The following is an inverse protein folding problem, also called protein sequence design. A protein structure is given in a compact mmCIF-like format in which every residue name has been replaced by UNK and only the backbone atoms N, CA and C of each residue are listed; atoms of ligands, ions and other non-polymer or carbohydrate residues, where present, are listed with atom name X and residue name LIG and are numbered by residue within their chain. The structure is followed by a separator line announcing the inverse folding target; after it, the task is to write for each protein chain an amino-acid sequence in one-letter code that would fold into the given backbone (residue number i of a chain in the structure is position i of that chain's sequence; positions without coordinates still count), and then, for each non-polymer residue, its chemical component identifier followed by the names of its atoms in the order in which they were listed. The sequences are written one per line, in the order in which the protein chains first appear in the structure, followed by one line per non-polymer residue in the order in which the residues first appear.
data_IF_432720448807
#
_entry.id   IF_432720448807
#
_cell.length_a   1.000
_cell.length_b   1.000
_cell.length_c   1.000
_cell.angle_alpha   90.00
_cell.angle_beta   90.00
_cell.angle_gamma   90.00
#
_symmetry.space_group_name_H-M   'P 1'
#
loop_
_entity.id
_entity.type
_entity.pdbx_description
1 polymer ?
#
# COMPACT_ATOMS: atom_id res chain seq x y z
N UNK A 1 -2.53 -19.38 10.88
CA UNK A 1 -2.95 -18.84 9.78
C UNK A 1 -3.49 -17.19 10.04
N UNK A 2 -3.60 -16.70 9.65
CA UNK A 2 -4.03 -15.05 9.89
C UNK A 2 -5.57 -15.35 9.65
N UNK A 3 -6.79 -14.79 10.27
CA UNK A 3 -7.74 -15.06 10.29
C UNK A 3 -8.13 -13.99 11.58
N UNK A 4 -9.01 -12.78 10.56
CA UNK A 4 -9.65 -11.94 11.02
C UNK A 4 -11.24 -11.88 11.11
N UNK A 5 -11.72 -11.72 11.99
CA UNK A 5 -13.36 -11.44 11.71
C UNK A 5 -13.77 -10.73 10.61
N UNK A 6 -14.74 -11.10 9.89
CA UNK A 6 -15.60 -10.67 8.87
C UNK A 6 -14.79 -10.43 7.72
N UNK A 7 -13.51 -11.01 7.63
CA UNK A 7 -12.93 -11.24 6.41
C UNK A 7 -12.46 -12.47 5.89
N UNK A 8 -12.80 -12.98 4.54
CA UNK A 8 -11.86 -14.64 4.33
C UNK A 8 -10.76 -13.94 3.38
N UNK A 9 -9.51 -13.92 4.17
CA UNK A 9 -8.50 -14.23 3.28
C UNK A 9 -8.04 -15.46 2.08
N UNK A 10 -7.96 -14.60 0.91
CA UNK A 10 -7.68 -15.20 -0.22
C UNK A 10 -6.38 -16.12 -0.33
N UNK A 11 -5.27 -14.94 -0.31
CA UNK A 11 -4.13 -15.68 -0.16
C UNK A 11 -3.32 -14.29 -0.15
N UNK A 12 -1.62 -14.55 0.40
CA UNK A 12 -0.55 -13.75 0.62
C UNK A 12 -0.28 -12.96 -0.67
N UNK A 13 -0.25 -11.55 -0.66
CA UNK A 13 0.51 -10.94 -1.69
C UNK A 13 1.99 -9.86 -1.53
N UNK A 14 2.09 -9.92 -0.75
CA UNK A 14 3.31 -9.21 0.03
C UNK A 14 3.89 -9.99 1.23
N UNK A 15 5.29 -9.88 0.84
CA UNK A 15 5.86 -10.08 2.58
C UNK A 15 7.34 -9.08 2.65
N UNK A 16 7.55 -7.92 3.66
CA UNK A 16 8.63 -7.51 4.24
C UNK A 16 9.42 -8.18 4.95
N UNK A 17 10.16 -7.46 5.74
CA UNK A 17 10.59 -7.20 6.91
C UNK A 17 9.74 -7.23 8.25
N UNK A 18 8.98 -6.07 7.87
CA UNK A 18 8.08 -5.32 8.77
C UNK A 18 6.20 -5.29 8.50
N UNK A 19 6.30 -5.73 7.33
CA UNK A 19 4.58 -6.29 7.38
C UNK A 19 4.60 -7.27 6.00
N UNK A 20 2.81 -7.89 6.32
CA UNK A 20 2.23 -8.70 5.50
C UNK A 20 0.86 -8.24 4.75
N UNK A 21 0.80 -8.65 3.80
CA UNK A 21 -0.31 -8.04 2.54
C UNK A 21 -0.76 -9.18 2.47
N UNK A 22 -2.26 -8.90 2.54
CA UNK A 22 -3.23 -10.24 2.29
C UNK A 22 -3.72 -9.76 1.25
N UNK A 23 -4.83 -10.20 -0.10
CA UNK A 23 -5.89 -10.15 -0.35
C UNK A 23 -7.37 -11.25 0.02
N UNK A 24 -8.25 -10.41 0.53
CA UNK A 24 -8.94 -10.97 0.77
C UNK A 24 -10.84 -10.58 0.02
N UNK A 25 -11.47 -11.18 0.97
CA UNK A 25 -13.19 -10.37 0.50
C UNK A 25 -13.71 -10.31 2.00
N UNK A 26 -14.46 -8.63 1.71
CA UNK A 26 -15.46 -8.51 3.18
C UNK A 26 -16.57 -9.12 3.20
N UNK A 27 -16.91 -10.12 4.08
CA UNK A 27 -17.94 -11.17 4.15
C UNK A 27 -19.13 -9.89 3.83
N UNK A 28 -19.20 -9.21 4.70
CA UNK A 28 -20.80 -7.95 5.16
C UNK A 28 -21.09 -8.05 3.75
N UNK A 29 -20.39 -7.64 2.92
CA UNK A 29 -21.17 -7.42 1.34
C UNK A 29 -20.20 -7.72 0.47
N UNK A 30 -19.43 -8.98 0.35
CA UNK A 30 -18.50 -9.10 -0.95
C UNK A 30 -17.56 -8.42 -1.70
N UNK A 31 -17.02 -7.37 -0.84
CA UNK A 31 -16.16 -6.56 -1.49
C UNK A 31 -14.30 -6.89 -1.44
N UNK A 32 -13.85 -7.35 -2.35
CA UNK A 32 -12.23 -7.76 -2.39
C UNK A 32 -11.79 -6.19 -2.03
N UNK A 33 -10.70 -6.43 -0.99
CA UNK A 33 -10.10 -6.01 -0.24
C UNK A 33 -8.70 -6.28 -0.06
N UNK A 34 -7.89 -5.69 0.34
CA UNK A 34 -6.43 -5.63 0.81
C UNK A 34 -5.95 -5.58 2.19
N UNK A 35 -5.76 -6.10 2.90
CA UNK A 35 -5.11 -6.41 4.84
C UNK A 35 -3.40 -6.01 4.80
N UNK A 36 -3.30 -5.59 4.92
CA UNK A 36 -1.85 -5.00 6.04
C UNK A 36 -1.54 -4.82 7.16
N UNK A 37 -0.92 -5.76 7.93
CA UNK A 37 -0.59 -6.12 9.29
C UNK A 37 1.04 -5.86 9.23
N UNK A 38 1.44 -5.78 10.30
CA UNK A 38 2.95 -5.74 11.14
C UNK A 38 3.20 -7.36 11.09
N UNK A 39 4.03 -7.40 10.96
CA UNK A 39 4.55 -8.94 10.67
C UNK A 39 4.81 -9.48 12.12
N UNK A 40 5.50 -8.56 12.71
CA UNK A 40 5.28 -9.10 14.25
C UNK A 40 4.25 -9.41 14.91
N UNK A 41 3.99 -10.41 16.08
CA UNK A 41 3.21 -10.55 16.90
C UNK A 41 3.07 -9.58 17.63
N UNK A 42 3.80 -8.69 18.61
CA UNK A 42 4.49 -8.00 19.78
C UNK A 42 4.82 -6.90 19.15
N UNK A 43 4.22 -6.21 18.41
CA UNK A 43 4.64 -4.71 18.06
C UNK A 43 4.89 -3.96 18.82
N UNK A 44 5.89 -2.73 18.74
CA UNK A 44 6.09 -1.91 19.83
C UNK A 44 5.37 -0.76 19.71
N UNK A 45 4.95 0.28 20.56
CA UNK A 45 4.41 1.51 20.24
C UNK A 45 4.30 2.21 19.20
N UNK A 46 5.57 2.60 18.66
CA UNK A 46 6.25 3.15 17.63
C UNK A 46 5.99 2.42 16.25
N UNK A 47 6.05 1.21 16.59
CA UNK A 47 5.42 0.65 15.16
C UNK A 47 3.78 1.25 14.95
N UNK A 48 3.03 0.42 15.90
CA UNK A 48 1.30 0.98 15.77
C UNK A 48 1.45 2.39 15.55
N UNK A 49 2.07 2.94 16.05
CA UNK A 49 1.90 4.55 15.69
C UNK A 49 2.43 5.34 14.10
N UNK A 50 3.35 4.49 13.68
CA UNK A 50 3.57 4.66 12.26
C UNK A 50 2.22 3.94 11.40
N UNK A 51 1.69 2.87 11.57
CA UNK A 51 0.00 2.42 11.06
C UNK A 51 -0.77 2.99 10.85
N UNK A 52 -1.08 3.36 12.68
CA UNK A 52 -2.32 4.73 12.40
C UNK A 52 -1.70 6.33 11.87
N UNK A 53 -0.42 6.49 11.61
CA UNK A 53 -0.34 7.46 11.20
C UNK A 53 -0.22 6.94 8.83
N UNK A 54 -0.06 6.35 8.85
CA UNK A 54 0.09 5.67 7.55
C UNK A 54 -1.77 5.86 7.18
N UNK A 55 -2.41 5.05 7.99
CA UNK A 55 -3.88 4.84 7.71
C UNK A 55 -4.67 6.47 7.81
N UNK A 56 -4.30 7.81 9.14
CA UNK A 56 -4.87 8.37 8.94
C UNK A 56 -4.32 9.44 7.46
N UNK A 57 -3.19 9.20 7.06
CA UNK A 57 -2.58 10.17 6.34
C UNK A 57 -3.20 9.33 4.85
N UNK A 58 -3.58 8.23 4.50
CA UNK A 58 -3.98 7.61 3.22
C UNK A 58 -5.46 7.76 3.46
N UNK A 59 -6.37 7.82 4.68
CA UNK A 59 -7.46 7.81 4.62
C UNK A 59 -8.24 9.53 4.42
N UNK A 60 -7.51 10.36 4.68
CA UNK A 60 -7.63 12.21 4.30
C UNK A 60 -7.32 12.28 3.06
N UNK A 61 -6.42 11.24 2.36
CA UNK A 61 -6.17 11.86 0.83
C UNK A 61 -7.39 11.44 -0.32
N UNK A 62 -7.93 10.80 0.08
CA UNK A 62 -9.58 10.33 -0.53
C UNK A 62 -9.37 11.09 -2.38
N UNK A 63 -8.27 10.63 -2.96
CA UNK A 63 -7.92 10.76 -4.36
C UNK A 63 -7.94 9.87 -4.92
N UNK A 64 -8.39 9.64 -6.83
CA UNK A 64 -8.58 9.22 -7.71
C UNK A 64 -7.01 8.19 -7.67
N UNK A 65 -6.35 8.59 -7.53
CA UNK A 65 -4.56 8.30 -7.67
C UNK A 65 -3.97 7.27 -6.72
N UNK A 66 -4.64 7.40 -5.39
CA UNK A 66 -4.27 6.98 -4.11
C UNK A 66 -5.51 6.01 -3.60
N UNK A 67 -4.28 4.93 -3.30
CA UNK A 67 -5.40 3.64 -2.80
C UNK A 67 -6.20 4.22 -1.66
N UNK A 68 -7.68 3.73 -1.42
CA UNK A 68 -8.54 4.04 -0.36
C UNK A 68 -8.33 3.37 0.88
N UNK A 69 -8.50 4.00 2.11
CA UNK A 69 -7.92 3.27 3.47
C UNK A 69 -9.79 3.23 3.78
N UNK A 70 -9.96 1.75 4.03
CA UNK A 70 -11.59 1.91 4.52
C UNK A 70 -11.39 1.91 6.30
N UNK A 71 -10.56 0.81 6.99
CA UNK A 71 -10.37 0.67 8.14
C UNK A 71 -9.13 0.65 8.90
N UNK A 72 -9.06 0.92 9.75
CA UNK A 72 -7.99 0.55 10.92
C UNK A 72 -8.64 -0.31 12.03
N UNK A 73 -8.36 -1.80 12.55
CA UNK A 73 -9.11 -3.05 12.82
C UNK A 73 -7.85 -2.94 13.95
N UNK A 74 -7.98 -3.92 15.14
CA UNK A 74 -7.40 -4.45 16.34
C UNK A 74 -7.48 -5.69 16.17
N UNK A 75 -6.15 -6.73 15.70
CA UNK A 75 -6.01 -7.83 15.65
C UNK A 75 -5.17 -7.90 16.66
N UNK A 76 -6.09 -9.10 17.57
CA UNK A 76 -4.93 -9.24 18.76
C UNK A 76 -4.12 -7.82 19.39
N UNK A 77 -2.86 -8.66 19.24
CA UNK A 77 -2.00 -7.09 19.78
C UNK A 77 -1.67 -6.51 18.69
N UNK A 78 -1.89 -6.74 17.84
CA UNK A 78 -1.49 -5.56 16.59
C UNK A 78 -2.96 -5.45 16.01
N UNK A 79 -2.57 -4.41 14.67
CA UNK A 79 -3.74 -3.53 14.07
C UNK A 79 -3.75 -4.06 12.38
N UNK A 80 -4.69 -4.44 11.71
CA UNK A 80 -4.47 -4.18 10.38
C UNK A 80 -5.17 -3.00 9.80
N UNK A 81 -4.72 -2.72 8.34
CA UNK A 81 -5.25 -1.62 7.58
C UNK A 81 -5.80 -2.16 6.78
N UNK A 82 -7.42 -1.83 6.26
CA UNK A 82 -8.07 -2.90 5.35
C UNK A 82 -7.74 -1.27 3.78
N UNK A 83 -7.77 -1.99 2.72
CA UNK A 83 -7.48 -0.66 1.87
C UNK A 83 -8.55 -1.53 0.85
N UNK A 84 -8.83 -0.65 -0.07
CA UNK A 84 -9.82 -0.95 -1.76
C UNK A 84 -8.39 -1.95 -1.96
N UNK A 85 -9.14 -3.05 -2.31
CA UNK A 85 -8.27 -4.09 -3.87
C UNK A 85 -8.63 -3.27 -5.23
N UNK A 86 -7.96 -3.06 -6.18
CA UNK A 86 -8.06 -2.33 -7.48
C UNK A 86 -7.90 -2.99 -8.54
N UNK A 87 -7.83 -4.77 -8.38
CA UNK A 87 -7.56 -5.29 -8.99
C UNK A 87 -6.20 -5.14 -9.95
N UNK A 88 -5.15 -4.74 -9.63
CA UNK A 88 -4.11 -4.76 -10.10
C UNK A 88 -2.86 -5.04 -9.60
N UNK A 89 -1.97 -5.38 -10.35
CA UNK A 89 -0.51 -5.68 -9.24
C UNK A 89 0.53 -4.12 -8.92
N UNK A 90 1.54 -4.74 -8.35
CA UNK A 90 2.77 -3.49 -8.42
C UNK A 90 3.22 -3.30 -9.70
N UNK A 91 3.61 -2.47 -9.65
CA UNK A 91 4.83 -1.84 -11.21
C UNK A 91 5.81 -2.65 -11.18
N UNK A 92 5.97 -2.79 -10.35
CA UNK A 92 7.76 -3.60 -10.14
C UNK A 92 6.88 -5.11 -10.60
N UNK A 93 6.15 -5.81 -10.12
CA UNK A 93 5.89 -6.90 -10.81
C UNK A 93 5.44 -7.55 -11.51
N UNK A 94 5.17 -5.97 -12.83
CA UNK A 94 4.60 -6.18 -13.93
C UNK A 94 5.66 -6.33 -14.80
N UNK A 95 6.88 -5.24 -14.31
CA UNK A 95 7.94 -4.74 -15.16
C UNK A 95 9.16 -6.29 -15.47
N UNK A 96 8.28 -7.00 -14.08
CA UNK A 96 9.26 -8.36 -14.46
C UNK A 96 8.84 -9.11 -14.94
N UNK A 97 7.68 -8.89 -15.41
CA UNK A 97 6.85 -9.84 -16.59
C UNK A 97 7.25 -9.40 -18.09
N UNK A 98 6.53 -8.14 -18.14
CA UNK A 98 6.40 -7.57 -19.35
C UNK A 98 7.49 -6.12 -19.39
N UNK A 99 7.88 -5.75 -20.70
CA UNK A 99 8.69 -4.68 -20.53
C UNK A 99 7.33 -3.77 -21.39
N UNK A 100 7.18 -2.27 -20.81
CA UNK A 100 6.22 -1.65 -21.03
C UNK A 100 6.52 -1.03 -22.47
N UNK A 101 5.89 -0.82 -23.68
CA UNK A 101 5.97 0.39 -24.55
C UNK A 101 6.03 1.38 -24.27
N UNK A 102 7.12 2.82 -25.09
CA UNK A 102 6.99 3.74 -25.15
C UNK A 102 5.38 4.64 -24.78
N UNK A 103 4.35 4.19 -25.49
CA UNK A 103 3.16 4.77 -24.92
C UNK A 103 2.79 4.30 -23.92
N UNK A 104 2.48 3.05 -23.47
CA UNK A 104 2.16 2.90 -22.14
C UNK A 104 3.39 2.69 -20.61
N UNK A 105 4.25 3.88 -20.57
CA UNK A 105 5.30 4.20 -19.85
C UNK A 105 4.89 5.96 -20.16
N UNK A 106 4.53 6.49 -21.06
CA UNK A 106 3.82 7.93 -21.28
C UNK A 106 2.80 7.83 -20.36
N UNK A 107 1.60 7.32 -20.66
CA UNK A 107 0.32 6.94 -20.16
C UNK A 107 0.60 6.65 -18.44
N UNK A 108 1.21 6.17 -18.01
CA UNK A 108 1.66 5.55 -16.82
C UNK A 108 2.45 7.29 -15.79
N UNK A 109 2.95 7.45 -16.69
CA UNK A 109 4.07 8.69 -16.03
C UNK A 109 3.01 9.94 -15.85
N UNK A 110 2.23 9.98 -16.65
CA UNK A 110 1.45 10.85 -16.92
C UNK A 110 0.38 10.90 -15.48
N UNK A 111 -0.30 9.84 -15.32
CA UNK A 111 -1.44 9.35 -14.22
C UNK A 111 -0.51 9.74 -12.95
N UNK A 112 0.74 9.00 -12.92
CA UNK A 112 1.50 9.47 -11.65
C UNK A 112 1.28 10.52 -11.27
N UNK A 113 2.02 11.62 -12.04
CA UNK A 113 2.80 12.64 -12.02
C UNK A 113 1.43 13.41 -11.67
N UNK A 114 -0.03 13.42 -12.36
CA UNK A 114 -1.13 14.03 -11.96
C UNK A 114 -1.43 13.38 -10.16
N UNK A 115 -1.34 12.22 -9.90
CA UNK A 115 -1.84 11.89 -8.59
C UNK A 115 -0.79 12.48 -7.38
N UNK A 116 0.53 12.67 -7.63
CA UNK A 116 0.98 13.50 -7.27
C UNK A 116 1.33 14.84 -6.32
N UNK A 117 0.97 15.73 -8.10
CA UNK A 117 0.61 17.03 -7.95
C UNK A 117 -0.97 17.04 -7.16
N UNK A 118 -1.86 16.38 -7.33
CA UNK A 118 -2.94 16.35 -6.09
C UNK A 118 -2.23 16.29 -4.40
N UNK A 119 -1.41 15.31 -4.42
CA UNK A 119 -1.00 14.76 -3.42
C UNK A 119 -0.11 15.92 -2.43
N UNK A 120 0.66 16.63 -3.17
CA UNK A 120 1.00 18.09 -3.33
C UNK A 120 0.23 19.15 -2.52
N UNK A 121 -0.81 19.20 -3.63
CA UNK A 121 -1.91 20.32 -2.65
C UNK A 121 -2.67 19.77 -1.83
N UNK A 122 -2.39 18.63 -1.55
CA UNK A 122 -3.34 18.55 -0.18
C UNK A 122 -1.81 18.41 1.24
N UNK A 123 -0.63 18.69 1.05
CA UNK A 123 0.28 18.90 1.52
C UNK A 123 1.31 17.85 2.37
N UNK A 124 1.01 17.07 1.64
CA UNK A 124 1.67 16.02 1.78
C UNK A 124 2.65 15.64 0.91
N UNK A 125 3.84 15.15 1.60
CA UNK A 125 4.82 14.12 0.61
C UNK A 125 4.96 12.88 0.63
N UNK A 126 5.02 11.76 -0.59
CA UNK A 126 4.75 10.64 0.21
C UNK A 126 6.54 9.95 0.33
N UNK A 127 7.10 10.47 -0.26
CA UNK A 127 8.84 10.19 0.44
C UNK A 127 9.15 9.25 -0.45
N UNK A 128 8.66 7.75 -0.83
CA UNK A 128 9.06 6.25 -1.45
C UNK A 128 8.12 6.64 -2.45
N UNK A 129 8.22 7.02 -3.25
CA UNK A 129 7.70 6.60 -4.80
C UNK A 129 8.81 5.49 -5.87
N UNK A 130 8.49 4.78 -6.48
CA UNK A 130 9.06 3.72 -6.49
C UNK A 130 7.75 2.34 -7.03
N UNK A 131 8.70 1.61 -8.49
CA UNK A 131 7.71 0.67 -8.39
C UNK A 131 6.80 -0.35 -7.82
N UNK A 132 7.25 -0.40 -6.54
CA UNK A 132 6.71 -1.00 -5.82
C UNK A 132 5.59 -0.93 -4.75
N UNK A 133 5.57 0.61 -5.04
CA UNK A 133 4.28 1.41 -4.39
C UNK A 133 3.40 2.33 -5.22
N UNK A 134 3.21 1.89 -6.10
CA UNK A 134 2.29 2.00 -7.78
C UNK A 134 1.80 0.30 -8.13
N UNK A 135 0.51 0.56 -7.61
CA UNK A 135 -0.10 -0.04 -8.40
C UNK A 135 -1.06 -0.04 -10.28
N UNK A 136 -0.69 -0.80 -11.04
CA UNK A 136 -1.30 -0.55 -12.38
C UNK A 136 -1.98 -1.73 -12.73
N UNK A 137 -3.65 -1.63 -12.86
CA UNK A 137 -4.26 -2.56 -13.25
C UNK A 137 -4.95 -2.35 -14.82
N UNK A 138 -3.80 -3.31 -15.96
CA UNK A 138 -4.00 -2.80 -16.96
C UNK A 138 -5.12 -3.23 -17.51
N UNK A 139 -6.20 -4.05 -17.19
CA UNK A 139 -7.25 -4.10 -17.76
C UNK A 139 -8.41 -2.80 -17.52
N UNK A 140 -8.06 -2.20 -16.52
CA UNK A 140 -8.93 -0.63 -16.41
C UNK A 140 -8.27 0.28 -16.63
N UNK A 141 -6.67 0.51 -16.86
CA UNK A 141 -5.74 1.67 -17.00
C UNK A 141 -5.15 2.52 -15.75
N UNK A 142 -6.22 1.62 -15.02
CA UNK A 142 -6.37 2.08 -12.83
C UNK A 142 -4.75 2.28 -12.42
N UNK A 143 -4.02 3.78 -12.03
CA UNK A 143 -2.87 3.50 -11.16
C UNK A 143 -3.64 3.68 -10.01
N UNK A 144 -2.70 3.44 -8.93
CA UNK A 144 -3.00 3.85 -7.41
C UNK A 144 -2.04 3.79 -6.70
N UNK A 145 -1.17 5.12 -6.52
CA UNK A 145 0.04 4.99 -5.14
C UNK A 145 -1.02 4.49 -4.00
N UNK A 146 0.20 3.79 -3.37
CA UNK A 146 -0.09 3.16 -1.95
C UNK A 146 1.53 3.27 -1.48
N UNK A 147 1.34 2.41 0.42
CA UNK A 147 2.27 3.23 1.30
C UNK A 147 2.48 4.20 1.64
N UNK A 148 1.88 5.27 2.35
CA UNK A 148 2.40 6.57 3.13
C UNK A 148 2.84 6.75 4.26
N UNK A 149 3.79 5.34 4.81
CA UNK A 149 4.29 4.75 6.18
C UNK A 149 5.60 5.77 6.24
N UNK A 150 6.02 6.33 5.45
CA UNK A 150 7.22 7.17 5.22
C UNK A 150 6.36 8.70 5.10
N UNK A 151 5.21 8.98 4.10
CA UNK A 151 4.92 10.27 4.22
C UNK A 151 4.92 11.01 5.72
N UNK A 152 5.43 12.50 5.09
CA UNK A 152 5.06 13.96 5.74
C UNK A 152 3.84 14.66 5.25
N UNK A 153 3.33 15.17 6.47
CA UNK A 153 2.31 16.60 5.76
C UNK A 153 3.11 17.74 6.52
N UNK A 154 3.02 18.44 5.57
CA UNK A 154 3.55 20.13 5.18
C UNK A 154 2.77 21.12 6.68
N UNK A 155 3.76 21.05 7.67
CA UNK A 155 2.96 22.22 8.20
C UNK A 155 3.17 23.29 7.55
N UNK A 156 2.08 24.37 7.92
CA UNK A 156 1.95 25.61 6.70
C UNK A 156 2.85 26.81 7.55
N UNK A 157 3.31 26.19 8.89
CA UNK A 157 3.86 27.11 9.75
C UNK A 157 5.20 27.41 10.12
N UNK A 158 6.09 26.44 9.09
CA UNK A 158 7.67 25.79 9.09
C UNK A 158 7.67 24.91 7.92
N UNK A 159 8.19 25.73 6.61
CA UNK A 159 8.68 24.72 5.53
C UNK A 159 10.55 24.41 6.29
N UNK A 160 10.85 24.73 7.52
CA UNK A 160 12.18 24.25 7.79
C UNK A 160 12.58 22.85 7.46
N UNK A 161 13.29 22.13 7.16
CA UNK A 161 13.51 20.65 7.13
C UNK A 161 14.10 20.24 8.68
N UNK A 162 12.66 19.45 8.76
CA UNK A 162 13.00 18.54 9.80
C UNK A 162 14.16 17.31 9.86
N UNK A 163 15.27 18.15 9.81
CA UNK A 163 16.42 16.74 9.97
C UNK A 163 16.87 16.56 8.81
N UNK A 164 18.17 17.73 8.17
CA UNK A 164 18.84 17.20 6.68
C UNK A 164 19.67 16.32 6.90
N UNK A 165 19.84 15.45 7.71
CA UNK A 165 20.73 14.23 7.95
C UNK A 165 19.90 12.90 7.98
N UNK A 166 18.59 12.62 8.06
CA UNK A 166 18.19 11.26 7.44
C UNK A 166 17.51 10.94 6.38
N UNK A 167 18.51 10.65 5.88
CA UNK A 167 17.75 10.16 4.00
C UNK A 167 16.58 9.08 4.23
N UNK A 168 15.52 9.00 4.22
CA UNK A 168 14.09 8.31 4.58
C UNK A 168 14.21 7.99 2.48
N UNK A 169 13.71 6.54 2.28
CA UNK A 169 13.09 6.04 1.49
C UNK A 169 13.81 4.86 1.08
N UNK A 170 13.39 4.32 0.11
CA UNK A 170 13.53 2.60 -0.06
C UNK A 170 14.60 2.32 -0.88
N UNK A 171 15.88 1.35 -0.41
CA UNK A 171 17.08 1.10 -1.23
C UNK A 171 16.98 -0.21 -2.24
N UNK A 172 16.96 -0.08 -3.26
CA UNK A 172 16.31 -1.05 -4.30
C UNK A 172 17.05 -2.36 -3.48
N UNK A 173 16.33 -3.23 -2.79
CA UNK A 173 16.76 -4.76 -2.59
C UNK A 173 15.11 -5.46 -2.00
N UNK A 174 14.52 -5.69 -3.57
CA UNK A 174 13.23 -6.15 -2.76
C UNK A 174 13.49 -7.92 -3.15
N UNK A 175 13.39 -8.50 -2.12
CA UNK A 175 13.11 -10.46 -2.31
C UNK A 175 11.65 -10.11 -3.45
N UNK A 176 11.74 -11.30 -4.00
CA UNK A 176 10.89 -11.50 -4.85
C UNK A 176 9.39 -11.51 -4.63
N UNK A 177 8.52 -11.09 -4.94
CA UNK A 177 6.90 -11.26 -4.37
C UNK A 177 6.68 -12.86 -4.61
N UNK A 178 5.91 -13.46 -3.62
CA UNK A 178 5.46 -14.65 -3.90
C UNK A 178 4.00 -14.62 -4.90
N UNK A 179 3.87 -15.29 -5.96
CA UNK A 179 3.17 -15.27 -6.61
C UNK A 179 1.40 -15.55 -5.21
N UNK A 180 0.29 -15.33 -6.10
CA UNK A 180 -0.53 -15.53 -5.23
C UNK A 180 -1.21 -16.97 -5.30
N UNK A 181 -0.89 -17.73 -4.75
CA UNK A 181 -1.51 -19.42 -4.48
C UNK A 181 -2.71 -19.41 -3.75
N UNK A 182 -3.44 -20.01 -4.09
CA UNK A 182 -4.50 -20.04 -3.44
C UNK A 182 -4.33 -21.61 -2.12
N UNK A 183 -4.62 -20.79 -1.18
CA UNK A 183 -4.17 -21.56 0.49
C UNK A 183 -5.03 -22.58 -0.04
N UNK A 184 -4.52 -23.45 -0.02
CA UNK A 184 -4.95 -25.22 -0.23
C UNK A 184 -6.41 -25.58 0.44
N UNK A 185 -7.09 -25.98 0.07
CA UNK A 185 -8.03 -26.69 0.65
C UNK A 185 -7.83 -27.74 1.31
N UNK A 186 -7.24 -28.06 3.03
CA UNK A 186 -7.12 -29.16 3.21
C UNK A 186 -8.26 -30.26 3.02
N UNK A 187 -8.16 -31.23 2.36
CA UNK A 187 -9.02 -32.43 1.96
C UNK A 187 -8.70 -33.46 3.01
N UNK A 188 -9.27 -33.40 4.05
CA UNK A 188 -9.82 -34.61 5.08
C UNK A 188 -10.24 -35.21 5.11
#
# INVERSE_FOLDING_TARGET
MFNISGYQILCQIYESTQSIVYRGIRQADQQAVILKRLKTNYPTPEEIRKYKQEYQITRRLNLAGVVKAYRLEQYQNNVVIIFEDCGGDSLQLLLNHHPLSLAEFLDIAIKITDSLNQIHAANIIHKDINPSNIVYNPQTGQIKLIDFGIASVLSRENPTLQNPNVIEGTLASSPEAPRCTPLGSASG
#
